data_IF_236441742789
#
_entry.id   IF_236441742789
#
_cell.length_a   1.000
_cell.length_b   1.000
_cell.length_c   1.000
_cell.angle_alpha   90.00
_cell.angle_beta   90.00
_cell.angle_gamma   90.00
#
_symmetry.space_group_name_H-M   'P 1'
#
loop_
_entity.id
_entity.type
_entity.pdbx_description
1 polymer ?
#
# COMPACT_ATOMS: atom_id res chain seq x y z
N UNK A 1 7.16 0.08 28.26
CA UNK A 1 5.67 -0.33 27.60
C UNK A 1 5.86 1.46 27.34
N UNK A 2 6.70 2.55 27.55
CA UNK A 2 6.02 3.40 26.90
C UNK A 2 7.26 3.45 25.21
N UNK A 3 8.17 3.35 25.18
CA UNK A 3 9.15 3.06 23.92
C UNK A 3 8.58 1.83 23.37
N UNK A 4 8.00 0.59 23.58
CA UNK A 4 7.27 0.14 22.78
C UNK A 4 6.06 0.70 22.11
N UNK A 5 5.45 1.28 22.38
CA UNK A 5 4.58 2.23 21.81
C UNK A 5 5.17 3.39 20.68
N UNK A 6 5.94 3.91 21.08
CA UNK A 6 6.85 5.01 20.80
C UNK A 6 7.22 4.03 18.75
N UNK A 7 7.56 2.95 19.22
CA UNK A 7 8.02 2.06 17.92
C UNK A 7 6.99 1.50 17.05
N UNK A 8 5.76 1.17 17.80
CA UNK A 8 4.45 0.84 16.79
C UNK A 8 3.92 2.20 16.54
N UNK A 9 4.08 2.71 17.25
CA UNK A 9 3.63 4.34 16.41
C UNK A 9 4.37 4.94 15.29
N UNK A 10 5.10 4.46 15.30
CA UNK A 10 6.27 4.74 14.38
C UNK A 10 6.26 3.75 12.97
N UNK A 11 5.98 2.65 13.17
CA UNK A 11 5.70 1.77 12.40
C UNK A 11 4.40 2.18 11.68
N UNK A 12 3.53 2.32 12.50
CA UNK A 12 2.35 2.79 11.70
C UNK A 12 2.42 4.25 10.92
N UNK A 13 3.04 4.92 11.17
CA UNK A 13 3.45 6.14 10.73
C UNK A 13 4.10 5.72 9.43
N UNK A 14 4.49 5.37 9.08
CA UNK A 14 5.40 4.27 7.78
C UNK A 14 4.75 3.76 6.59
N UNK A 15 3.86 2.66 7.90
CA UNK A 15 2.89 1.96 6.62
C UNK A 15 1.36 3.18 6.19
N UNK A 16 1.51 3.99 7.13
CA UNK A 16 0.55 4.67 6.54
C UNK A 16 1.12 5.62 5.49
N UNK A 17 2.31 5.81 5.42
CA UNK A 17 2.97 6.71 4.22
C UNK A 17 2.84 5.78 2.91
N UNK A 18 2.97 4.74 2.96
CA UNK A 18 3.22 4.10 1.63
C UNK A 18 1.78 3.79 1.31
N UNK A 19 0.45 4.06 1.90
CA UNK A 19 -0.95 3.79 1.47
C UNK A 19 -1.01 5.08 0.25
N UNK A 20 -1.93 4.50 -0.70
CA UNK A 20 -2.01 5.39 -1.55
C UNK A 20 -2.75 6.87 -1.21
N UNK A 21 -2.61 8.14 -1.67
CA UNK A 21 -3.21 9.49 -1.68
C UNK A 21 -4.92 9.35 -1.03
N UNK A 22 -5.47 9.04 -0.29
CA UNK A 22 -7.02 9.35 -0.16
C UNK A 22 -7.61 9.95 -0.94
N UNK A 23 -8.66 9.66 -1.45
CA UNK A 23 -9.56 10.81 -2.38
C UNK A 23 -9.09 11.31 -3.90
N UNK A 24 -7.87 9.78 -4.21
CA UNK A 24 -7.13 10.22 -5.41
C UNK A 24 -8.48 9.85 -6.64
N UNK A 25 -8.28 10.91 -7.79
CA UNK A 25 -8.61 11.24 -9.16
C UNK A 25 -7.58 10.42 -9.89
N UNK A 26 -8.26 9.50 -10.38
CA UNK A 26 -7.54 8.79 -12.17
C UNK A 26 -8.10 9.12 -13.35
N UNK A 27 -7.97 10.27 -14.10
CA UNK A 27 -9.49 10.48 -15.27
C UNK A 27 -10.83 10.84 -14.48
N UNK A 28 -11.49 9.80 -15.14
CA UNK A 28 -13.06 10.17 -14.24
C UNK A 28 -13.16 9.02 -13.85
N UNK A 29 -11.82 8.44 -12.79
CA UNK A 29 -12.28 7.49 -11.86
C UNK A 29 -11.65 8.49 -10.43
N UNK A 30 -12.56 7.91 -9.38
CA UNK A 30 -12.40 8.47 -7.77
C UNK A 30 -12.81 7.41 -6.75
N UNK A 31 -10.65 7.20 -6.28
CA UNK A 31 -10.58 6.42 -5.40
C UNK A 31 -10.90 6.49 -4.20
N UNK A 32 -11.33 6.43 -3.23
CA UNK A 32 -11.36 6.82 -1.77
C UNK A 32 -11.07 5.26 -0.95
N UNK A 33 -10.15 5.50 -0.03
CA UNK A 33 -10.17 4.42 1.05
C UNK A 33 -10.35 5.15 2.25
N UNK A 34 -10.76 3.34 3.03
CA UNK A 34 -11.03 4.05 5.26
C UNK A 34 -10.42 2.80 5.78
N UNK A 35 -8.87 3.02 6.18
CA UNK A 35 -8.91 1.70 6.74
C UNK A 35 -8.99 2.01 8.49
N UNK A 36 -9.74 1.17 9.19
CA UNK A 36 -9.37 1.09 10.62
C UNK A 36 -8.76 0.13 10.92
N UNK A 37 -7.46 0.80 11.68
CA UNK A 37 -6.51 -0.35 12.63
C UNK A 37 -7.16 -0.68 13.93
N UNK A 38 -7.17 -2.09 14.31
CA UNK A 38 -7.62 -2.67 15.69
C UNK A 38 -6.24 -2.22 16.65
N UNK A 39 -4.85 -2.10 16.10
CA UNK A 39 -3.68 -2.16 16.86
C UNK A 39 -3.16 -1.16 16.42
N UNK A 40 -1.81 -1.05 15.96
CA UNK A 40 -1.00 0.45 15.78
C UNK A 40 -0.97 0.13 13.97
N UNK A 41 -0.66 -1.18 13.96
CA UNK A 41 -0.32 -1.27 12.66
C UNK A 41 -0.73 -2.84 12.05
N UNK A 42 -1.75 -2.49 10.57
CA UNK A 42 -3.17 -3.21 9.91
C UNK A 42 -1.85 -3.98 9.42
N UNK A 43 -2.84 -5.21 8.82
CA UNK A 43 -2.52 -6.51 7.96
C UNK A 43 -3.09 -5.89 6.78
N UNK A 44 -4.26 -5.65 6.74
CA UNK A 44 -5.11 -5.12 5.60
C UNK A 44 -4.41 -3.23 4.75
N UNK A 45 -4.29 -3.60 3.98
CA UNK A 45 -3.78 -2.81 3.01
C UNK A 45 -4.56 -2.65 1.01
N UNK A 46 -4.21 -1.27 1.18
CA UNK A 46 -5.64 -1.08 -0.46
C UNK A 46 -4.13 -0.39 -1.20
N UNK A 47 -4.45 -0.78 -2.39
CA UNK A 47 -3.14 0.31 -3.30
C UNK A 47 -3.60 0.05 -4.51
N UNK A 48 -3.89 1.98 -5.50
CA UNK A 48 -4.18 1.65 -6.78
C UNK A 48 -3.33 2.74 -7.53
N UNK A 49 -3.18 2.45 -8.95
CA UNK A 49 -2.27 2.93 -9.34
C UNK A 49 -2.13 2.42 -10.71
N UNK A 50 -1.60 3.69 -12.06
CA UNK A 50 -1.87 3.38 -12.94
C UNK A 50 -0.79 2.30 -13.92
N UNK A 51 -1.20 1.22 -14.89
CA UNK A 51 -0.28 0.34 -14.49
C UNK A 51 0.76 0.66 -15.98
N UNK A 52 0.29 1.67 -17.06
CA UNK A 52 0.23 2.19 -18.49
C UNK A 52 -0.40 4.07 -18.62
N UNK A 53 -0.65 4.00 -19.51
CA UNK A 53 -1.37 5.50 -19.56
C UNK A 53 -2.86 5.24 -20.01
N UNK A 54 -3.41 3.28 -20.03
CA UNK A 54 -5.08 3.40 -20.24
C UNK A 54 -4.87 2.60 -19.54
N UNK A 55 -4.45 1.70 -18.47
CA UNK A 55 -4.95 0.81 -17.91
C UNK A 55 -4.75 1.20 -15.99
N UNK A 56 -5.64 1.04 -15.19
CA UNK A 56 -5.39 1.34 -14.24
C UNK A 56 -5.50 -0.01 -13.11
N UNK A 57 -4.74 -0.06 -12.01
CA UNK A 57 -4.85 -0.80 -11.69
C UNK A 57 -5.05 -0.85 -9.76
N UNK A 58 -5.81 -1.80 -8.98
CA UNK A 58 -6.26 -1.65 -7.90
C UNK A 58 -6.05 -2.72 -7.26
N UNK A 59 -5.77 -2.97 -5.91
CA UNK A 59 -5.82 -4.47 -5.17
C UNK A 59 -6.35 -3.75 -3.70
N UNK A 60 -7.18 -4.87 -3.06
CA UNK A 60 -7.20 -4.93 -1.25
C UNK A 60 -6.40 -6.42 -1.08
N UNK A 61 -5.60 -5.95 0.15
CA UNK A 61 -5.13 -7.49 0.45
C UNK A 61 -5.56 -7.65 2.13
N UNK A 62 -5.76 -8.66 2.77
CA UNK A 62 -5.60 -9.04 3.91
C UNK A 62 -4.85 -10.21 4.31
N UNK A 63 -3.93 -9.67 5.15
CA UNK A 63 -2.73 -10.55 5.74
C UNK A 63 -3.46 -10.84 6.69
N UNK A 64 -3.43 -12.37 6.89
CA UNK A 64 -3.66 -13.07 7.95
C UNK A 64 -2.56 -12.78 9.39
N UNK A 65 -3.17 -12.68 10.49
CA UNK A 65 -2.46 -12.05 11.92
C UNK A 65 -2.99 -10.87 11.95
N UNK A 66 -2.62 -10.15 13.10
CA UNK A 66 -2.28 -9.06 13.12
C UNK A 66 -0.91 -8.52 13.73
N UNK A 67 -0.89 -6.96 14.00
CA UNK A 67 0.34 -6.01 14.14
C UNK A 67 1.55 -6.01 13.63
N UNK A 68 2.62 -5.86 14.13
CA UNK A 68 3.89 -5.82 12.94
C UNK A 68 3.82 -6.66 11.96
N UNK A 69 3.97 -8.33 12.46
CA UNK A 69 4.18 -9.37 11.06
C UNK A 69 3.38 -8.93 10.25
N UNK A 70 2.06 -8.62 10.28
CA UNK A 70 1.17 -8.56 9.08
C UNK A 70 1.48 -7.99 8.48
N UNK A 71 1.69 -6.78 9.22
CA UNK A 71 2.09 -5.43 8.11
C UNK A 71 3.31 -4.94 7.80
N UNK A 72 4.58 -5.66 8.17
CA UNK A 72 5.62 -6.29 7.57
C UNK A 72 4.98 -6.45 5.91
N UNK A 73 4.43 -7.76 5.67
CA UNK A 73 3.97 -8.52 4.43
C UNK A 73 3.43 -7.78 3.77
N UNK A 74 2.30 -6.28 4.10
CA UNK A 74 1.70 -5.31 2.95
C UNK A 74 3.05 -4.49 2.40
N UNK A 75 3.95 -4.26 3.56
CA UNK A 75 5.33 -3.35 2.87
C UNK A 75 5.95 -4.13 1.82
N UNK A 76 6.26 -5.62 2.09
CA UNK A 76 6.89 -6.27 0.75
C UNK A 76 5.87 -6.37 -0.17
N UNK A 77 4.53 -6.40 -0.36
CA UNK A 77 3.64 -6.73 -1.07
C UNK A 77 3.78 -5.05 -1.85
N UNK A 78 3.77 -3.94 -1.65
CA UNK A 78 4.19 -3.15 -1.89
C UNK A 78 5.24 -2.70 -2.89
N UNK A 79 6.07 -3.26 -2.02
CA UNK A 79 7.51 -2.98 -2.86
C UNK A 79 7.64 -4.21 -4.32
N UNK A 80 7.07 -5.53 -4.11
CA UNK A 80 7.10 -6.31 -5.34
C UNK A 80 6.12 -5.49 -6.61
N UNK A 81 5.18 -4.90 -6.00
CA UNK A 81 3.46 -4.56 -7.05
C UNK A 81 5.09 -3.18 -7.99
N UNK A 82 5.25 -2.40 -6.63
CA UNK A 82 6.07 -1.05 -7.55
C UNK A 82 7.22 -1.67 -8.62
N UNK A 83 8.04 -2.60 -8.16
CA UNK A 83 8.65 -3.75 -9.10
C UNK A 83 8.82 -3.78 -10.28
N UNK A 84 7.43 -4.94 -10.12
CA UNK A 84 6.70 -5.69 -11.09
C UNK A 84 6.35 -4.44 -12.21
N UNK A 85 5.60 -3.20 -11.49
CA UNK A 85 5.30 -2.00 -12.28
C UNK A 85 6.36 -1.54 -13.42
N UNK A 86 7.48 -1.02 -12.41
CA UNK A 86 8.54 -0.39 -13.21
C UNK A 86 9.32 -1.39 -14.31
N UNK A 87 9.46 -2.77 -14.14
CA UNK A 87 9.85 -3.59 -15.28
C UNK A 87 8.82 -3.79 -16.25
N UNK A 88 7.80 -3.51 -16.36
CA UNK A 88 6.71 -3.84 -17.06
C UNK A 88 6.59 -2.59 -18.02
N UNK A 89 6.73 -1.13 -17.02
CA UNK A 89 6.82 -0.16 -17.91
C UNK A 89 8.23 0.32 -18.77
N UNK A 90 9.42 -0.27 -18.28
CA UNK A 90 10.34 -0.36 -18.98
C UNK A 90 10.49 -1.67 -20.50
N UNK A 91 9.83 -2.49 -20.26
CA UNK A 91 9.73 -3.37 -21.15
C UNK A 91 8.57 -2.64 -22.35
N UNK A 92 7.58 -2.13 -22.12
CA UNK A 92 6.45 -1.36 -22.75
C UNK A 92 7.44 -0.44 -23.89
N UNK A 93 8.43 0.57 -23.22
CA UNK A 93 9.19 1.83 -23.50
C UNK A 93 9.99 1.04 -24.67
N UNK A 94 10.99 -0.03 -24.48
CA UNK A 94 12.15 -0.89 -25.53
C UNK A 94 11.09 -0.59 -26.97
N UNK A 95 10.08 -0.92 -27.24
CA UNK A 95 8.91 -1.67 -28.43
C UNK A 95 8.41 -0.50 -29.02
#
# INVERSE_FOLDING_TARGET
>A
LLRLREDEEAGRRLQFQLLPRDNQSFGDYQFSRKLWTSLYLSGDFVDYFYIDEDHLGFYIADVSGHGVPSAFVTVLLKSYMNRYLELFRQQKNQG
#
